data_IF_334031754274
#
_entry.id   IF_334031754274
#
_cell.length_a   1.000
_cell.length_b   1.000
_cell.length_c   1.000
_cell.angle_alpha   90.00
_cell.angle_beta   90.00
_cell.angle_gamma   90.00
#
_symmetry.space_group_name_H-M   'P 1'
#
loop_
_entity.id
_entity.type
_entity.pdbx_description
1 polymer ?
#
# COMPACT_ATOMS: atom_id res chain seq x y z
N UNK A 1 5.80 6.97 -16.31
CA UNK A 1 5.50 8.26 -14.87
C UNK A 1 7.04 9.09 -14.61
N UNK A 2 6.85 10.16 -14.53
CA UNK A 2 8.43 11.22 -14.45
C UNK A 2 8.73 10.70 -12.89
N UNK A 3 9.94 9.78 -13.55
CA UNK A 3 10.69 10.21 -11.66
C UNK A 3 11.51 11.65 -11.58
N UNK A 4 10.65 11.72 -10.44
CA UNK A 4 10.93 12.88 -9.63
C UNK A 4 11.79 12.47 -8.40
N UNK A 5 13.52 12.11 -8.47
CA UNK A 5 14.05 11.80 -7.25
C UNK A 5 14.25 12.87 -6.49
N UNK A 6 13.76 12.93 -5.07
CA UNK A 6 14.19 12.77 -3.81
C UNK A 6 15.54 11.73 -3.51
N UNK A 7 16.96 12.44 -3.50
CA UNK A 7 17.81 11.25 -2.84
C UNK A 7 17.11 11.11 -1.85
N UNK A 8 16.91 9.56 -1.47
CA UNK A 8 16.50 8.62 -0.66
C UNK A 8 17.72 7.85 -0.27
N UNK A 9 17.79 8.10 1.63
CA UNK A 9 18.69 7.47 2.42
C UNK A 9 18.48 5.70 2.42
N UNK A 10 17.89 5.08 1.51
CA UNK A 10 16.98 3.82 1.56
C UNK A 10 15.45 3.60 2.13
N UNK A 11 15.09 4.77 3.13
CA UNK A 11 14.17 4.89 3.86
C UNK A 11 12.84 5.35 3.12
N UNK A 12 11.66 4.93 2.61
CA UNK A 12 10.63 5.65 1.78
C UNK A 12 10.11 4.52 0.78
N UNK A 13 10.97 3.54 0.36
CA UNK A 13 10.75 2.90 -0.79
C UNK A 13 9.55 1.78 -0.22
N UNK A 14 8.68 1.91 -1.12
CA UNK A 14 7.53 0.68 -1.61
C UNK A 14 7.41 0.06 -2.20
N UNK A 15 6.69 -1.07 -2.35
CA UNK A 15 6.50 -1.69 -3.59
C UNK A 15 5.37 -1.60 -3.75
N UNK A 16 4.81 -1.26 -4.74
CA UNK A 16 3.65 -1.66 -5.42
C UNK A 16 3.39 -2.71 -6.26
N UNK A 17 1.92 -3.50 -5.86
CA UNK A 17 1.83 -4.88 -6.80
C UNK A 17 0.53 -4.69 -7.30
N UNK A 18 0.51 -4.21 -8.82
CA UNK A 18 -0.53 -4.60 -9.64
C UNK A 18 -0.82 -4.78 -10.67
N UNK A 19 -1.81 -5.78 -10.57
CA UNK A 19 -2.10 -6.56 -11.54
C UNK A 19 -1.37 -7.85 -12.03
N UNK A 20 -0.70 -8.27 -10.66
CA UNK A 20 0.02 -9.28 -10.38
C UNK A 20 1.53 -8.49 -10.90
N UNK A 21 1.76 -7.18 -11.19
CA UNK A 21 3.13 -7.03 -11.19
C UNK A 21 3.50 -6.36 -10.06
N UNK A 22 4.87 -6.31 -9.90
CA UNK A 22 5.89 -5.76 -9.18
C UNK A 22 6.18 -4.30 -9.06
N UNK A 23 6.24 -3.18 -8.91
CA UNK A 23 6.76 -2.06 -8.94
C UNK A 23 7.11 -1.47 -8.12
N UNK A 24 8.85 -1.15 -8.50
CA UNK A 24 9.40 -0.49 -6.75
C UNK A 24 8.50 1.71 -6.79
N UNK A 25 8.34 2.18 -5.99
CA UNK A 25 7.75 3.48 -5.82
C UNK A 25 9.22 4.09 -4.87
N UNK A 26 9.35 5.27 -5.03
CA UNK A 26 10.36 6.22 -4.48
C UNK A 26 9.67 7.20 -4.40
N UNK A 27 9.99 8.04 -3.09
CA UNK A 27 9.57 9.43 -2.88
C UNK A 27 8.91 10.28 -4.44
N UNK A 28 8.17 10.81 -4.02
CA UNK A 28 7.46 11.77 -5.11
C UNK A 28 7.12 10.64 -6.44
N UNK A 29 6.71 9.62 -6.47
CA UNK A 29 6.03 8.36 -7.30
C UNK A 29 4.66 8.62 -7.06
N UNK A 30 3.90 8.94 -8.37
CA UNK A 30 2.51 8.97 -8.18
C UNK A 30 2.21 7.67 -9.02
N UNK A 31 1.14 7.13 -8.51
CA UNK A 31 0.39 6.13 -9.53
C UNK A 31 -0.94 6.46 -8.88
N UNK A 32 -1.85 5.92 -10.29
CA UNK A 32 -3.26 6.28 -10.19
C UNK A 32 -3.89 4.43 -10.41
N UNK A 33 -4.54 4.45 -9.92
CA UNK A 33 -5.73 3.07 -10.07
C UNK A 33 -6.87 3.02 -10.30
N UNK A 34 -7.61 3.12 -11.46
CA UNK A 34 -8.70 3.08 -11.56
C UNK A 34 -9.78 2.22 -11.35
N UNK A 35 -10.66 2.29 -11.29
CA UNK A 35 -11.72 1.17 -10.95
C UNK A 35 -11.55 -0.24 -11.16
N UNK A 36 -11.79 -1.34 -10.66
CA UNK A 36 -10.90 -2.93 -11.04
C UNK A 36 -10.08 -3.22 -11.15
N UNK A 37 -8.98 -2.55 -10.76
CA UNK A 37 -7.27 -2.48 -10.38
C UNK A 37 -7.11 -3.14 -9.65
N UNK A 38 -6.76 -4.09 -9.23
CA UNK A 38 -6.23 -5.23 -8.14
C UNK A 38 -4.86 -4.73 -7.97
N UNK A 39 -4.57 -3.89 -7.10
CA UNK A 39 -2.96 -3.26 -6.45
C UNK A 39 -3.03 -3.92 -4.98
N UNK A 40 -1.91 -3.46 -4.09
CA UNK A 40 -1.04 -3.30 -2.83
C UNK A 40 -0.25 -2.47 -2.25
N UNK A 41 0.18 -1.91 -2.01
CA UNK A 41 1.00 -1.49 -1.29
C UNK A 41 2.32 -2.27 -0.40
N UNK A 42 3.15 -2.61 -0.33
CA UNK A 42 4.14 -3.02 0.83
C UNK A 42 5.38 -2.41 0.89
N UNK A 43 5.84 -1.94 2.34
CA UNK A 43 6.96 -1.09 2.59
C UNK A 43 8.07 -2.61 2.21
N UNK A 44 8.84 -1.51 1.16
CA UNK A 44 10.08 -2.63 1.10
C UNK A 44 11.52 -1.65 1.10
N UNK A 45 11.73 -0.67 1.94
CA UNK A 45 13.07 -0.04 2.09
C UNK A 45 13.72 -0.49 3.92
N UNK A 46 14.83 0.05 3.98
CA UNK A 46 14.98 -0.51 5.31
C UNK A 46 14.37 0.28 6.54
N UNK A 47 13.52 1.74 6.39
CA UNK A 47 12.52 2.10 6.97
C UNK A 47 11.41 2.38 6.84
N UNK A 48 10.67 2.84 7.37
CA UNK A 48 9.12 2.93 7.21
C UNK A 48 8.92 4.14 6.20
N UNK A 49 7.74 3.88 5.04
CA UNK A 49 7.36 4.61 4.20
C UNK A 49 5.99 5.72 4.06
N UNK A 50 5.95 6.22 4.20
CA UNK A 50 4.29 7.36 3.92
C UNK A 50 4.05 7.35 2.53
N UNK A 51 2.65 6.95 2.57
CA UNK A 51 2.24 6.71 1.24
C UNK A 51 1.02 8.18 1.75
N UNK A 52 0.53 8.89 0.90
CA UNK A 52 -0.62 9.54 0.71
C UNK A 52 -1.48 9.31 0.07
N UNK A 53 -3.11 8.12 0.04
CA UNK A 53 -3.50 7.96 -0.81
C UNK A 53 -5.15 9.17 -0.81
N UNK A 54 -5.53 9.08 -1.80
CA UNK A 54 -6.51 9.95 -2.21
C UNK A 54 -7.49 9.09 -3.25
N UNK A 55 -9.18 8.74 -2.55
CA UNK A 55 -9.83 8.43 -3.49
C UNK A 55 -11.65 8.73 -3.33
N UNK A 56 -12.06 8.57 -4.45
CA UNK A 56 -13.11 8.73 -4.36
C UNK A 56 -14.52 7.09 -4.11
N UNK A 57 -14.90 7.22 -2.85
CA UNK A 57 -15.36 6.02 -2.82
C UNK A 57 -16.81 6.34 -3.07
N UNK A 58 -17.28 5.48 -4.22
CA UNK A 58 -18.56 5.60 -4.75
C UNK A 58 -19.01 4.37 -5.58
N UNK A 59 -19.28 3.53 -5.04
CA UNK A 59 -19.59 2.49 -5.60
C UNK A 59 -19.87 0.99 -4.79
N UNK A 60 -20.16 -0.14 -5.76
CA UNK A 60 -20.25 -1.66 -4.76
C UNK A 60 -19.68 -2.18 -3.76
N UNK A 61 -18.14 -1.39 -3.23
CA UNK A 61 -17.26 -1.83 -2.39
C UNK A 61 -15.71 -2.01 -2.92
N UNK A 62 -14.99 -3.16 -2.19
CA UNK A 62 -14.03 -3.66 -2.26
C UNK A 62 -14.10 -5.05 -2.34
N UNK A 63 -13.26 -5.48 -3.56
CA UNK A 63 -12.97 -6.96 -3.31
C UNK A 63 -12.03 -7.64 -3.00
N UNK A 64 -11.58 -8.26 -2.72
CA UNK A 64 -10.13 -9.03 -1.87
C UNK A 64 -9.44 -10.41 -2.49
N UNK A 65 -8.99 -10.35 -4.04
CA UNK A 65 -8.53 -11.73 -4.37
C UNK A 65 -7.37 -11.88 -3.78
N UNK A 66 -7.44 -13.62 -3.99
CA UNK A 66 -6.19 -14.23 -4.03
C UNK A 66 -5.41 -14.06 -4.74
N UNK A 67 -3.78 -13.44 -4.18
CA UNK A 67 -2.87 -13.39 -4.86
C UNK A 67 -1.46 -13.64 -4.23
N UNK A 68 -0.62 -14.69 -5.13
CA UNK A 68 0.45 -15.10 -4.80
C UNK A 68 1.81 -14.03 -4.45
N UNK A 69 1.60 -13.26 -5.56
CA UNK A 69 2.84 -12.61 -5.53
C UNK A 69 2.73 -11.89 -3.77
N UNK A 70 1.25 -11.48 -3.48
CA UNK A 70 1.07 -10.63 -2.59
C UNK A 70 1.36 -11.43 -1.34
N UNK A 71 0.87 -12.44 -1.00
CA UNK A 71 1.53 -13.61 -0.32
C UNK A 71 2.81 -13.72 -0.15
N UNK A 72 4.06 -13.19 -0.76
CA UNK A 72 5.07 -13.44 -1.25
C UNK A 72 5.57 -12.19 0.48
N UNK A 73 4.63 -11.16 0.83
CA UNK A 73 5.29 -10.34 1.53
C UNK A 73 4.04 -10.17 2.49
N UNK A 74 3.12 -11.11 2.39
CA UNK A 74 2.08 -11.15 3.96
C UNK A 74 0.84 -10.48 3.66
N UNK A 75 0.73 -9.75 2.08
CA UNK A 75 -0.60 -8.97 1.79
C UNK A 75 -1.37 -9.90 0.97
N UNK A 76 -2.02 -11.07 1.26
CA UNK A 76 -2.81 -11.30 0.19
C UNK A 76 -3.87 -12.13 1.51
N UNK A 77 -5.16 -11.75 0.91
CA UNK A 77 -6.16 -13.11 1.66
C UNK A 77 -5.68 -14.56 1.41
N UNK A 78 -6.15 -15.33 2.14
CA UNK A 78 -6.36 -16.65 1.97
C UNK A 78 -7.50 -17.41 1.14
N UNK A 79 -8.84 -16.49 1.12
CA UNK A 79 -9.53 -16.70 0.52
C UNK A 79 -10.21 -15.76 -0.22
N UNK A 80 -10.62 -15.81 -1.66
CA UNK A 80 -11.04 -14.30 -2.46
C UNK A 80 -12.88 -13.82 -0.99
N UNK A 81 -12.38 -12.36 -1.12
CA UNK A 81 -13.99 -11.94 -0.33
C UNK A 81 -14.09 -10.45 -0.45
N UNK A 82 -15.08 -10.33 -0.41
CA UNK A 82 -15.42 -8.74 -0.10
C UNK A 82 -15.95 -8.40 0.85
N UNK A 83 -15.46 -9.17 2.18
CA UNK A 83 -15.83 -8.98 3.41
C UNK A 83 -14.69 -8.35 3.92
N UNK A 84 -14.38 -6.99 4.29
CA UNK A 84 -13.09 -6.81 4.75
C UNK A 84 -12.88 -7.30 6.55
N UNK A 85 -13.98 -7.69 6.66
CA UNK A 85 -13.57 -8.34 8.43
C UNK A 85 -12.94 -9.73 8.13
N UNK A 86 -13.11 -10.77 6.94
CA UNK A 86 -12.63 -11.74 6.49
C UNK A 86 -11.28 -11.52 6.15
N UNK A 87 -11.14 -10.41 5.23
CA UNK A 87 -10.04 -9.93 4.41
C UNK A 87 -8.55 -9.49 5.84
N UNK A 88 -9.26 -8.85 6.98
CA UNK A 88 -8.67 -8.39 8.01
C UNK A 88 -8.28 -9.41 9.37
N UNK A 89 -8.89 -10.52 9.25
CA UNK A 89 -9.12 -11.35 10.43
C UNK A 89 -7.63 -11.74 11.08
N UNK A 90 -6.75 -11.89 10.22
CA UNK A 90 -5.36 -12.25 11.09
C UNK A 90 -4.12 -10.57 11.18
N UNK A 91 -5.21 -9.66 10.42
CA UNK A 91 -3.92 -8.43 10.33
C UNK A 91 -3.79 -8.06 11.34
N UNK A 92 -2.51 -7.56 11.93
CA UNK A 92 -2.18 -6.66 13.29
C UNK A 92 -2.74 -5.28 13.21
N UNK A 93 -3.43 -5.12 14.10
CA UNK A 93 -3.99 -3.33 14.54
C UNK A 93 -2.80 -2.76 14.55
N UNK A 94 -2.63 -1.56 14.17
CA UNK A 94 -1.57 -0.99 14.54
C UNK A 94 -2.21 -0.16 15.29
N UNK A 95 -1.65 0.42 16.67
CA UNK A 95 -1.90 1.85 17.00
C UNK A 95 -1.74 3.25 16.58
N UNK A 96 -2.71 3.52 16.47
CA UNK A 96 -2.75 5.13 15.75
C UNK A 96 -2.43 5.80 16.34
N UNK A 97 -0.64 6.36 16.10
CA UNK A 97 0.31 6.91 16.90
C UNK A 97 0.63 8.36 15.88
N UNK A 98 0.98 9.40 16.66
CA UNK A 98 0.82 10.29 15.47
C UNK A 98 3.14 10.10 15.44
N UNK A 99 3.24 9.88 14.32
CA UNK A 99 4.68 10.08 14.04
C UNK A 99 5.75 11.07 14.69
N UNK A 100 6.60 10.71 15.41
CA UNK A 100 7.35 11.30 16.40
C UNK A 100 8.01 12.73 15.52
N UNK A 101 7.58 12.36 14.00
CA UNK A 101 8.28 13.95 13.09
C UNK A 101 7.12 14.83 13.29
N UNK A 102 6.09 14.33 13.49
CA UNK A 102 4.97 15.48 13.51
C UNK A 102 5.17 16.76 14.77
N UNK A 103 5.77 15.69 15.61
CA UNK A 103 6.35 16.69 16.98
C UNK A 103 6.90 18.06 16.21
N UNK A 104 7.56 18.35 15.18
CA UNK A 104 8.33 19.37 14.49
C UNK A 104 7.39 20.02 13.54
N UNK A 105 6.19 19.76 12.93
CA UNK A 105 5.55 20.45 12.32
C UNK A 105 5.22 21.42 13.31
N UNK A 106 4.84 22.60 12.35
CA UNK A 106 4.65 24.08 12.96
C UNK A 106 2.83 23.85 13.16
#
# INVERSE_FOLDING_TARGET
>A
MPEARLEDSGSGLSALLVENEERRLRAWDFFHAPGWTEHAFVGAGEGPCVILTVGARSGPGVHYPVSELAARYGASVAEATSDWRKASATAEWFRRERPPSWARLP
#
